data_IF_687409364154
#
_entry.id   IF_687409364154
#
_cell.length_a   1.000
_cell.length_b   1.000
_cell.length_c   1.000
_cell.angle_alpha   90.00
_cell.angle_beta   90.00
_cell.angle_gamma   90.00
#
_symmetry.space_group_name_H-M   'P 1'
#
loop_
_entity.id
_entity.type
_entity.pdbx_description
1 polymer ?
#
# COMPACT_ATOMS: atom_id res chain seq x y z
N UNK A 1 -21.25 -9.67 17.68
CA UNK A 1 -22.00 -8.96 18.39
C UNK A 1 -23.26 -9.57 18.75
N UNK A 2 -23.52 -9.20 20.35
CA UNK A 2 -24.67 -9.51 20.90
C UNK A 2 -25.86 -9.13 19.90
N UNK A 3 -26.64 -10.10 19.73
CA UNK A 3 -27.76 -9.74 18.92
C UNK A 3 -28.58 -8.94 19.73
N UNK A 4 -28.36 -8.59 20.59
CA UNK A 4 -29.35 -7.60 21.41
C UNK A 4 -29.07 -6.24 21.13
N UNK A 5 -27.73 -5.61 20.56
CA UNK A 5 -27.69 -4.76 20.23
C UNK A 5 -27.85 -4.18 19.13
N UNK A 6 -27.42 -5.08 18.15
CA UNK A 6 -28.12 -4.47 16.78
C UNK A 6 -29.75 -4.37 16.54
N UNK A 7 -30.65 -5.31 16.87
CA UNK A 7 -31.96 -5.43 17.16
C UNK A 7 -32.58 -3.61 17.64
N UNK A 8 -32.09 -3.12 18.85
CA UNK A 8 -31.87 -1.80 19.52
C UNK A 8 -31.17 -0.89 18.75
N UNK A 9 -30.42 -0.83 17.54
CA UNK A 9 -29.88 0.38 17.17
C UNK A 9 -31.08 0.40 15.71
N UNK A 10 -31.32 -0.79 15.31
CA UNK A 10 -32.36 -1.20 14.13
C UNK A 10 -34.06 -0.40 14.29
N UNK A 11 -34.36 -0.42 15.70
CA UNK A 11 -35.64 0.01 16.48
C UNK A 11 -35.23 1.72 16.41
N UNK A 12 -34.24 2.12 16.75
CA UNK A 12 -33.63 3.38 16.89
C UNK A 12 -33.79 4.23 15.24
N UNK A 13 -33.21 3.13 14.45
CA UNK A 13 -33.60 4.48 13.06
C UNK A 13 -34.54 3.98 12.30
N UNK A 14 -35.50 2.95 12.87
CA UNK A 14 -36.70 3.13 12.55
C UNK A 14 -37.60 3.77 12.97
N UNK A 15 -37.65 4.70 14.20
CA UNK A 15 -38.21 5.62 15.18
C UNK A 15 -37.95 6.80 14.38
N UNK A 16 -36.96 6.89 13.96
CA UNK A 16 -36.64 8.24 12.99
C UNK A 16 -36.89 8.38 11.51
N UNK A 17 -37.89 7.14 11.65
CA UNK A 17 -38.21 6.81 9.87
C UNK A 17 -37.07 6.74 8.83
N UNK A 18 -36.27 6.04 9.05
CA UNK A 18 -34.71 6.03 8.51
C UNK A 18 -34.74 4.50 8.01
N UNK A 19 -34.90 3.92 7.11
CA UNK A 19 -34.33 1.91 6.35
C UNK A 19 -33.05 1.96 6.19
N UNK A 20 -33.03 1.15 6.86
CA UNK A 20 -31.37 0.28 6.93
C UNK A 20 -31.15 -0.35 5.91
N UNK A 21 -30.21 -0.25 4.90
CA UNK A 21 -30.32 -0.76 3.33
C UNK A 21 -28.80 -2.56 3.82
N UNK A 22 -29.79 -3.38 3.74
CA UNK A 22 -29.17 -4.64 4.33
C UNK A 22 -27.22 -5.13 3.08
N UNK A 23 -28.15 -4.66 1.46
CA UNK A 23 -27.04 -4.70 0.51
C UNK A 23 -25.88 -3.76 0.72
N UNK A 24 -25.94 -2.69 1.51
CA UNK A 24 -24.98 -1.78 1.63
C UNK A 24 -24.40 -1.81 3.13
N UNK A 25 -25.16 -2.93 4.27
CA UNK A 25 -24.82 -2.47 5.86
C UNK A 25 -24.04 -3.76 5.86
N UNK A 26 -22.77 -3.63 6.71
CA UNK A 26 -22.20 -4.96 7.10
C UNK A 26 -21.23 -4.50 8.84
N UNK A 27 -21.96 -5.32 9.26
CA UNK A 27 -21.21 -5.57 11.08
C UNK A 27 -19.83 -5.94 11.28
N UNK A 28 -19.33 -5.28 11.53
CA UNK A 28 -17.87 -5.83 12.50
C UNK A 28 -17.73 -5.77 14.02
N UNK A 29 -17.40 -7.49 14.18
CA UNK A 29 -17.39 -7.66 15.42
C UNK A 29 -15.93 -7.07 15.86
N UNK A 30 -15.18 -6.14 17.12
CA UNK A 30 -14.30 -6.47 17.97
C UNK A 30 -13.05 -7.39 17.63
N UNK A 31 -11.88 -7.26 16.87
CA UNK A 31 -10.69 -8.41 16.63
C UNK A 31 -10.74 -8.68 15.52
N UNK A 32 -12.19 -8.54 14.40
CA UNK A 32 -11.85 -8.56 12.90
C UNK A 32 -11.35 -7.57 12.37
N UNK A 33 -10.50 -7.62 11.11
CA UNK A 33 -9.92 -6.71 10.72
C UNK A 33 -11.09 -6.37 9.95
N UNK A 34 -10.89 -4.53 10.00
CA UNK A 34 -12.06 -3.86 9.52
C UNK A 34 -11.10 -3.13 8.03
N UNK A 35 -12.09 -3.31 6.87
CA UNK A 35 -11.11 -2.41 5.51
C UNK A 35 -12.18 -1.69 4.69
N UNK A 36 -11.97 -0.58 4.65
CA UNK A 36 -12.36 0.59 3.77
C UNK A 36 -11.77 0.73 2.69
N UNK A 37 -12.54 0.47 1.48
CA UNK A 37 -11.50 1.04 0.51
C UNK A 37 -10.29 0.31 0.02
N UNK A 38 -10.14 -0.44 1.12
CA UNK A 38 -8.63 -1.01 0.60
C UNK A 38 -7.53 -0.65 2.02
N UNK A 39 -7.80 0.46 2.60
CA UNK A 39 -7.36 0.63 4.13
C UNK A 39 -7.83 0.03 5.08
N UNK A 40 -6.92 -0.18 5.95
CA UNK A 40 -7.60 -0.96 7.53
C UNK A 40 -7.81 0.36 8.18
N UNK A 41 -9.13 0.09 8.94
CA UNK A 41 -9.65 1.07 9.64
C UNK A 41 -9.71 0.46 11.22
N UNK A 42 -9.30 -0.77 11.81
CA UNK A 42 -9.53 -1.50 13.09
C UNK A 42 -9.25 0.03 14.02
N UNK A 43 -8.28 0.38 14.48
CA UNK A 43 -7.73 1.07 15.51
C UNK A 43 -6.97 2.29 14.98
N UNK A 44 -6.29 2.24 13.94
CA UNK A 44 -5.05 3.83 13.36
C UNK A 44 -5.71 2.90 11.99
N UNK A 45 -5.82 4.44 10.91
CA UNK A 45 -5.31 4.31 9.48
C UNK A 45 -4.37 3.37 8.97
N UNK A 46 -4.56 2.72 8.48
CA UNK A 46 -2.85 1.51 8.17
C UNK A 46 -3.17 1.14 6.82
N UNK A 47 -2.20 0.83 6.12
CA UNK A 47 -2.13 -0.23 5.24
C UNK A 47 -1.80 -1.43 4.74
N UNK A 48 -3.09 -2.75 4.50
CA UNK A 48 -2.24 -3.90 4.32
C UNK A 48 -0.87 -4.59 4.53
N UNK A 49 -0.73 -5.40 5.31
CA UNK A 49 0.61 -5.92 5.55
C UNK A 49 1.33 -5.98 3.96
N UNK A 50 0.54 -7.02 3.46
CA UNK A 50 0.58 -7.51 2.24
C UNK A 50 1.13 -6.09 1.29
N UNK A 51 0.34 -5.32 1.43
CA UNK A 51 1.09 -4.01 1.18
C UNK A 51 3.00 -3.73 0.94
N UNK A 52 3.04 -3.20 2.59
CA UNK A 52 4.45 -3.20 2.81
C UNK A 52 5.25 -4.15 2.67
N UNK A 53 5.09 -5.54 2.62
CA UNK A 53 5.36 -6.41 2.06
C UNK A 53 6.05 -6.71 0.75
N UNK A 54 5.39 -6.25 0.10
CA UNK A 54 5.52 -6.16 -1.73
C UNK A 54 6.30 -4.73 -2.24
N UNK A 55 6.55 -3.94 -1.22
CA UNK A 55 7.14 -2.84 -1.22
C UNK A 55 8.82 -3.20 -0.78
N UNK A 56 8.40 -3.83 0.44
CA UNK A 56 10.24 -4.07 0.45
C UNK A 56 10.99 -5.17 -0.47
N UNK A 57 9.84 -6.25 -1.28
CA UNK A 57 10.21 -6.94 -1.78
C UNK A 57 10.94 -6.33 -3.35
N UNK A 58 10.21 -5.43 -4.02
CA UNK A 58 10.84 -4.46 -4.82
C UNK A 58 12.01 -3.73 -4.87
N UNK A 59 12.21 -3.16 -3.53
CA UNK A 59 12.99 -2.46 -3.16
C UNK A 59 14.67 -3.50 -3.17
N UNK A 60 14.03 -4.77 -2.53
CA UNK A 60 15.26 -5.20 -2.22
C UNK A 60 15.92 -6.10 -3.41
N UNK A 61 14.79 -6.44 -4.43
CA UNK A 61 15.08 -6.98 -5.56
C UNK A 61 16.41 -5.67 -6.39
N UNK A 62 15.53 -4.34 -6.24
CA UNK A 62 16.85 -3.50 -6.66
C UNK A 62 18.42 -3.23 -6.56
N UNK A 63 17.81 -3.28 -5.18
CA UNK A 63 19.14 -3.29 -4.31
C UNK A 63 19.87 -4.44 -4.80
N UNK A 64 19.53 -6.22 -4.63
CA UNK A 64 20.39 -7.03 -4.85
C UNK A 64 21.27 -7.36 -6.47
N UNK A 65 20.12 -6.76 -7.41
CA UNK A 65 20.50 -7.15 -9.06
C UNK A 65 20.42 -6.25 -9.47
N UNK A 66 20.29 -4.69 -9.29
CA UNK A 66 20.39 -3.15 -9.98
C UNK A 66 18.96 -3.27 -10.66
N UNK A 67 18.78 -1.86 -11.64
CA UNK A 67 17.39 -1.71 -11.96
C UNK A 67 17.27 -2.77 -13.17
N UNK A 68 17.74 -2.28 -14.38
CA UNK A 68 18.15 -3.52 -15.32
C UNK A 68 17.07 -4.72 -15.02
N UNK A 69 17.34 -5.42 -14.34
CA UNK A 69 17.54 -6.87 -13.94
C UNK A 69 16.08 -7.02 -13.27
N UNK A 70 16.09 -6.07 -11.90
CA UNK A 70 14.84 -6.21 -11.19
C UNK A 70 13.54 -5.68 -11.87
N UNK A 71 14.18 -5.04 -12.82
CA UNK A 71 12.72 -4.61 -14.05
C UNK A 71 12.22 -5.63 -14.78
N UNK A 72 13.28 -6.74 -15.01
CA UNK A 72 12.92 -8.11 -15.89
C UNK A 72 11.97 -8.99 -14.87
N UNK A 73 12.42 -8.97 -13.59
CA UNK A 73 12.02 -10.21 -12.88
C UNK A 73 10.75 -9.09 -12.43
N UNK A 74 10.54 -8.22 -11.82
CA UNK A 74 9.46 -6.98 -11.58
C UNK A 74 8.26 -7.46 -12.69
N UNK A 75 8.29 -7.21 -13.88
CA UNK A 75 7.72 -7.75 -15.13
C UNK A 75 7.19 -8.72 -15.24
N UNK A 76 8.40 -9.84 -14.85
CA UNK A 76 7.48 -11.05 -15.52
C UNK A 76 6.44 -11.66 -14.15
N UNK A 77 7.12 -11.77 -12.61
CA UNK A 77 6.72 -11.80 -11.48
C UNK A 77 5.27 -11.14 -10.80
N UNK A 78 5.11 -9.65 -11.29
CA UNK A 78 4.21 -9.19 -10.64
C UNK A 78 2.99 -8.52 -11.88
N UNK A 79 3.15 -8.76 -13.19
CA UNK A 79 2.66 -8.28 -14.29
C UNK A 79 2.45 -8.92 -14.75
N UNK A 80 2.74 -9.99 -14.91
CA UNK A 80 2.39 -11.32 -16.10
C UNK A 80 2.89 -10.66 -17.48
N UNK A 81 4.09 -9.99 -18.04
CA UNK A 81 4.39 -9.54 -18.82
C UNK A 81 4.25 -8.31 -19.40
N UNK A 82 3.05 -7.26 -18.65
CA UNK A 82 2.88 -5.99 -18.95
C UNK A 82 4.05 -5.29 -18.43
N UNK A 83 4.56 -4.14 -19.28
CA UNK A 83 5.78 -3.19 -19.14
C UNK A 83 5.27 -2.66 -18.23
N UNK A 84 5.53 -2.31 -16.73
CA UNK A 84 5.42 -1.22 -16.07
C UNK A 84 7.06 -0.79 -15.62
N UNK A 85 7.09 0.62 -15.51
CA UNK A 85 8.19 1.07 -14.98
C UNK A 85 7.91 0.83 -13.32
N UNK A 86 9.43 -0.35 -12.78
CA UNK A 86 9.19 -0.65 -11.60
C UNK A 86 9.38 1.00 -10.41
N UNK A 87 10.18 1.59 -10.96
CA UNK A 87 10.47 3.18 -10.37
C UNK A 87 9.20 3.77 -10.30
N UNK A 88 8.43 4.13 -11.20
CA UNK A 88 7.21 4.55 -11.31
C UNK A 88 6.13 3.77 -10.29
N UNK A 89 6.06 2.42 -10.19
CA UNK A 89 5.14 1.65 -9.11
C UNK A 89 5.82 1.65 -7.60
N UNK A 90 7.12 1.56 -6.87
CA UNK A 90 7.47 2.07 -6.16
C UNK A 90 7.20 3.36 -5.70
N UNK A 91 7.22 4.56 -6.43
CA UNK A 91 6.95 5.88 -6.05
C UNK A 91 5.30 5.96 -5.68
N UNK A 92 4.75 5.20 -6.51
CA UNK A 92 3.36 5.34 -6.12
C UNK A 92 2.81 4.39 -4.72
N UNK A 93 3.42 3.66 -4.94
CA UNK A 93 3.56 2.84 -3.74
C UNK A 93 3.73 3.36 -2.38
N UNK A 94 5.17 4.44 -2.45
CA UNK A 94 5.58 5.20 -1.33
C UNK A 94 4.50 6.72 -1.31
N UNK A 95 4.28 7.08 -2.24
CA UNK A 95 3.40 8.23 -2.26
C UNK A 95 2.15 7.91 -1.19
N UNK A 96 1.44 6.69 -1.66
CA UNK A 96 0.10 6.19 -1.29
C UNK A 96 0.24 6.04 0.54
N UNK A 97 1.57 5.35 1.00
CA UNK A 97 1.72 4.81 1.92
C UNK A 97 2.07 6.21 2.55
N UNK A 98 2.66 7.49 2.19
CA UNK A 98 2.72 8.70 2.41
C UNK A 98 1.06 9.48 3.32
N UNK A 99 0.21 9.23 2.32
CA UNK A 99 -0.71 9.46 1.98
C UNK A 99 -1.62 8.91 3.78
N UNK A 100 -1.64 7.58 3.79
CA UNK A 100 -2.19 7.29 4.50
C UNK A 100 -1.57 7.45 6.20
N UNK A 101 -0.09 7.13 6.33
CA UNK A 101 0.49 6.64 7.42
C UNK A 101 1.10 8.30 7.79
N UNK A 102 1.54 9.14 6.72
CA UNK A 102 1.74 10.75 7.45
C UNK A 102 3.07 10.50 6.57
N UNK A 103 3.86 11.68 6.34
CA UNK A 103 5.40 12.24 6.39
C UNK A 103 6.55 11.63 7.56
N UNK A 104 5.56 12.08 8.80
CA UNK A 104 6.11 11.32 10.01
C UNK A 104 6.54 10.39 10.13
N UNK A 105 5.97 9.08 9.64
CA UNK A 105 5.96 7.82 10.04
C UNK A 105 7.53 7.52 9.32
N UNK A 106 8.21 6.18 10.48
CA UNK A 106 9.60 5.98 10.44
C UNK A 106 9.43 4.95 9.61
N UNK A 107 7.92 3.95 8.75
CA UNK A 107 7.84 3.20 7.87
C UNK A 107 7.86 3.82 6.71
N UNK A 108 7.58 5.10 6.27
CA UNK A 108 7.64 6.19 4.84
C UNK A 108 8.45 6.37 5.10
N UNK A 109 9.29 6.84 6.10
CA UNK A 109 10.70 7.30 5.97
C UNK A 109 11.69 6.44 5.20
N UNK A 110 11.86 5.37 5.90
CA UNK A 110 12.52 4.64 5.59
C UNK A 110 12.61 4.01 4.54
N UNK A 111 11.47 3.93 3.58
CA UNK A 111 11.10 3.72 2.31
C UNK A 111 11.56 4.48 1.46
N UNK A 112 11.02 5.29 1.66
CA UNK A 112 11.56 6.72 0.84
C UNK A 112 12.63 7.43 0.73
N UNK A 113 13.51 6.94 1.66
CA UNK A 113 15.24 7.37 2.10
C UNK A 113 15.54 5.82 1.14
N UNK A 114 15.46 5.01 1.28
CA UNK A 114 16.33 3.93 0.63
C UNK A 114 16.06 3.87 -0.96
N UNK A 115 14.65 4.44 -1.25
CA UNK A 115 14.19 3.95 -2.83
C UNK A 115 15.28 5.74 -3.26
N UNK A 116 15.07 6.56 -2.92
CA UNK A 116 16.14 7.86 -2.87
C UNK A 116 17.68 7.36 -3.00
N UNK A 117 18.24 6.74 -2.07
CA UNK A 117 19.87 6.19 -2.21
C UNK A 117 19.79 5.31 -3.49
N UNK A 118 18.41 4.69 -4.17
CA UNK A 118 18.94 3.74 -4.91
C UNK A 118 18.44 4.50 -6.36
N UNK A 119 18.06 5.12 -6.17
CA UNK A 119 18.06 6.55 -7.55
C UNK A 119 19.19 7.18 -7.87
N UNK A 120 19.61 7.33 -6.69
CA UNK A 120 20.93 8.28 -7.21
C UNK A 120 22.02 7.22 -7.53
N UNK A 121 22.55 6.18 -6.92
CA UNK A 121 22.98 4.78 -7.31
C UNK A 121 23.10 4.61 -8.97
N UNK A 122 21.42 4.49 -9.27
CA UNK A 122 21.61 4.50 -11.05
C UNK A 122 21.78 5.04 -11.67
N UNK A 123 21.60 6.59 -11.11
CA UNK A 123 22.03 8.08 -11.80
C UNK A 123 23.43 7.85 -12.00
N UNK A 124 24.33 7.61 -10.56
CA UNK A 124 25.76 7.85 -11.22
C UNK A 124 26.49 6.81 -12.33
N UNK A 125 25.43 5.84 -12.00
CA UNK A 125 26.05 4.30 -13.06
C UNK A 125 25.39 4.98 -14.19
N UNK A 126 24.89 5.59 -14.61
CA UNK A 126 24.21 6.20 -16.32
C UNK A 126 25.15 7.30 -16.81
N UNK A 127 25.37 8.24 -15.53
CA UNK A 127 26.43 9.31 -16.13
C UNK A 127 27.84 9.30 -16.14
N UNK A 128 28.62 7.37 -15.69
CA UNK A 128 29.79 7.00 -15.95
C UNK A 128 29.54 6.61 -17.33
N UNK A 129 28.67 5.82 -17.77
CA UNK A 129 29.19 4.83 -18.95
C UNK A 129 28.55 5.83 -20.21
N UNK A 130 27.96 7.17 -19.91
CA UNK A 130 28.09 8.16 -21.15
C UNK A 130 29.94 9.25 -21.36
N UNK A 131 30.31 9.41 -20.05
CA UNK A 131 31.78 9.69 -20.45
C UNK A 131 33.00 8.83 -20.73
N UNK A 132 32.54 7.50 -20.86
CA UNK A 132 33.57 6.47 -21.43
C UNK A 132 33.14 6.27 -23.18
N UNK A 133 32.08 7.01 -23.84
CA UNK A 133 32.12 6.70 -24.75
C UNK A 133 32.41 8.34 -25.72
#
# INVERSE_FOLDING_TARGET
>A
MSPFWQSRIYNIIAKYGLKVNEKKTRTFVPGTRREVTGVVVSDKINVPRSYIKQLRVLLHLWEKYGYAQAQIIFTRDFYKGIEKSLVNVIDGKINYLEMIKGKEDSTYRKFKSRFKRLQWEEKQSTDQIQKDI
#
